data_IF_147388933337
#
_entry.id   IF_147388933337
#
_cell.length_a   1.000
_cell.length_b   1.000
_cell.length_c   1.000
_cell.angle_alpha   90.00
_cell.angle_beta   90.00
_cell.angle_gamma   90.00
#
_symmetry.space_group_name_H-M   'P 1'
#
loop_
_entity.id
_entity.type
_entity.pdbx_description
1 polymer ?
#
# COMPACT_ATOMS: atom_id res chain seq x y z
N UNK A 1 -42.98 15.30 -4.09
CA UNK A 1 -42.54 14.92 -4.67
C UNK A 1 -40.78 15.27 -4.36
N UNK A 2 -39.90 14.43 -3.35
CA UNK A 2 -39.02 14.95 -2.25
C UNK A 2 -38.30 13.96 -3.57
N UNK A 3 -37.64 14.57 -4.99
CA UNK A 3 -36.26 14.43 -5.79
C UNK A 3 -34.99 14.18 -5.06
N UNK A 4 -34.49 13.00 -4.09
CA UNK A 4 -33.62 12.46 -3.77
C UNK A 4 -32.64 12.39 -4.84
N UNK A 5 -31.84 13.90 -5.24
CA UNK A 5 -30.59 14.05 -5.46
C UNK A 5 -29.80 12.89 -5.38
N UNK A 6 -28.84 12.02 -6.24
CA UNK A 6 -27.99 11.08 -5.57
C UNK A 6 -26.91 12.10 -5.15
N UNK A 7 -26.54 11.31 -3.87
CA UNK A 7 -25.53 12.24 -2.77
C UNK A 7 -24.47 12.58 -4.29
N UNK A 8 -23.60 13.45 -4.39
CA UNK A 8 -22.44 13.57 -5.28
C UNK A 8 -21.57 12.42 -4.87
N UNK A 9 -20.60 12.25 -5.32
CA UNK A 9 -19.56 10.97 -4.57
C UNK A 9 -18.74 11.61 -3.87
N UNK A 10 -18.55 11.44 -2.47
CA UNK A 10 -17.34 11.99 -1.96
C UNK A 10 -16.24 12.18 -2.21
N UNK A 11 -15.50 13.30 -2.59
CA UNK A 11 -15.01 14.00 -3.15
C UNK A 11 -13.46 12.94 -2.42
N UNK A 12 -12.67 12.39 -2.57
CA UNK A 12 -11.31 11.98 -2.58
C UNK A 12 -11.07 13.57 -2.23
N UNK A 13 -9.51 12.87 -1.24
CA UNK A 13 -8.68 14.02 -0.53
C UNK A 13 -8.05 14.34 -2.00
N UNK A 14 -7.74 15.65 -1.58
CA UNK A 14 -7.00 16.50 -2.94
C UNK A 14 -5.68 16.17 -3.57
N UNK A 15 -4.99 15.22 -2.59
CA UNK A 15 -3.88 15.03 -2.92
C UNK A 15 -3.82 13.30 -3.20
N UNK A 16 -4.84 12.70 -3.31
CA UNK A 16 -5.01 11.03 -3.75
C UNK A 16 -4.81 10.91 -4.97
N UNK A 17 -3.75 10.22 -5.61
CA UNK A 17 -3.52 9.44 -7.05
C UNK A 17 -4.94 8.72 -7.32
N UNK A 18 -5.81 8.09 -6.48
CA UNK A 18 -6.96 7.55 -7.03
C UNK A 18 -8.48 8.50 -7.25
N UNK A 19 -8.88 7.50 -8.17
CA UNK A 19 -9.66 8.01 -8.24
C UNK A 19 -11.06 6.98 -9.34
N UNK A 20 -12.32 7.17 -9.35
CA UNK A 20 -13.01 6.24 -9.85
C UNK A 20 -12.79 5.19 -11.20
N UNK A 21 -11.83 5.56 -11.91
CA UNK A 21 -11.44 4.90 -13.02
C UNK A 21 -9.94 4.28 -12.79
N UNK A 22 -9.40 4.93 -11.40
CA UNK A 22 -7.80 4.11 -11.40
C UNK A 22 -8.01 4.15 -9.96
N UNK A 23 -8.92 3.11 -9.16
CA UNK A 23 -9.33 2.82 -7.78
C UNK A 23 -8.06 2.09 -6.95
N UNK A 24 -7.35 1.57 -7.88
CA UNK A 24 -5.53 1.40 -6.49
C UNK A 24 -4.19 2.00 -7.70
N UNK A 25 -4.94 3.47 -8.04
CA UNK A 25 -3.75 4.20 -8.69
C UNK A 25 -2.81 4.38 -7.33
N UNK A 26 -1.21 4.62 -7.43
CA UNK A 26 -0.32 5.10 -6.00
C UNK A 26 0.56 5.64 -6.73
N UNK A 27 0.75 6.71 -5.83
CA UNK A 27 2.10 7.68 -6.03
C UNK A 27 3.62 6.97 -6.08
N UNK A 28 4.47 7.66 -6.66
CA UNK A 28 6.05 6.95 -6.13
C UNK A 28 6.85 6.62 -4.94
N UNK A 29 6.06 7.71 -4.13
CA UNK A 29 6.46 7.25 -2.33
C UNK A 29 5.94 6.15 -1.88
N UNK A 30 4.26 6.23 -2.13
CA UNK A 30 3.58 4.77 -1.98
C UNK A 30 4.20 3.38 -2.60
N UNK A 31 4.92 3.14 -3.66
CA UNK A 31 5.63 2.44 -4.43
C UNK A 31 6.82 2.12 -3.38
N UNK A 32 7.62 3.67 -2.92
CA UNK A 32 8.92 2.85 -2.69
C UNK A 32 8.76 2.56 -1.02
N UNK A 33 7.57 2.77 -0.36
CA UNK A 33 7.41 2.54 1.16
C UNK A 33 7.02 0.73 0.48
N UNK A 34 6.14 0.90 -0.53
CA UNK A 34 5.76 -0.72 -0.39
C UNK A 34 6.64 -1.67 -0.70
N UNK A 35 8.21 -1.41 -1.87
CA UNK A 35 9.15 -2.01 -2.40
C UNK A 35 9.74 -2.36 -1.12
N UNK A 36 9.97 -1.18 0.09
CA UNK A 36 10.66 -1.31 1.48
C UNK A 36 10.12 -2.30 2.31
N UNK A 37 9.09 -2.29 1.93
CA UNK A 37 7.90 -3.66 2.70
C UNK A 37 8.74 -5.13 2.70
N UNK A 38 7.88 -4.76 1.02
CA UNK A 38 8.38 -6.20 0.41
C UNK A 38 9.36 -6.90 0.42
N UNK A 39 10.57 -6.00 0.23
CA UNK A 39 12.42 -6.66 0.68
C UNK A 39 12.30 -6.95 1.77
N UNK A 40 11.62 -6.01 2.66
CA UNK A 40 12.03 -6.37 4.53
C UNK A 40 11.54 -7.54 4.69
N UNK A 41 10.59 -7.82 4.35
CA UNK A 41 9.01 -9.19 4.77
C UNK A 41 9.74 -10.28 4.24
N UNK A 42 10.27 -10.29 2.47
CA UNK A 42 10.62 -11.12 2.17
C UNK A 42 11.83 -11.81 2.65
N UNK A 43 12.68 -10.79 2.90
CA UNK A 43 14.16 -10.76 3.32
C UNK A 43 13.93 -11.50 4.83
N UNK A 44 13.30 -11.01 5.39
CA UNK A 44 12.91 -11.34 7.17
C UNK A 44 12.25 -13.06 6.70
N UNK A 45 11.19 -13.22 6.03
CA UNK A 45 11.00 -14.79 5.91
C UNK A 45 11.72 -15.48 5.52
N UNK A 46 12.61 -15.42 4.54
CA UNK A 46 13.70 -16.26 3.55
C UNK A 46 14.64 -16.26 5.00
N UNK A 47 15.41 -15.74 5.85
CA UNK A 47 16.27 -15.64 7.41
C UNK A 47 15.73 -16.70 7.95
N UNK A 48 14.69 -16.53 8.59
CA UNK A 48 13.58 -17.01 9.24
C UNK A 48 13.58 -18.53 8.90
N UNK A 49 12.85 -18.93 7.56
CA UNK A 49 12.61 -20.48 7.40
C UNK A 49 14.32 -21.00 7.05
N UNK A 50 15.02 -20.14 6.43
CA UNK A 50 16.78 -20.87 6.41
C UNK A 50 17.42 -21.17 7.80
N UNK A 51 16.93 -19.92 8.69
CA UNK A 51 17.69 -20.47 10.20
C UNK A 51 16.68 -21.68 10.67
N UNK A 52 15.95 -21.81 10.59
CA UNK A 52 14.77 -23.12 11.41
C UNK A 52 15.44 -24.61 10.17
N UNK A 53 15.23 -24.21 9.10
CA UNK A 53 15.82 -25.72 8.44
C UNK A 53 16.90 -26.25 8.37
N UNK A 54 18.20 -25.26 8.88
CA UNK A 54 19.48 -25.55 9.10
C UNK A 54 19.73 -25.45 10.90
N UNK A 55 18.50 -25.55 11.53
CA UNK A 55 18.97 -25.69 12.93
C UNK A 55 19.99 -24.65 13.37
N UNK A 56 20.28 -23.04 12.95
CA UNK A 56 20.51 -22.00 13.15
C UNK A 56 22.14 -22.17 12.98
N UNK A 57 22.99 -22.97 12.68
CA UNK A 57 24.17 -23.56 11.77
C UNK A 57 24.75 -22.59 10.74
N UNK A 58 23.80 -21.95 10.15
CA UNK A 58 24.13 -20.99 9.12
C UNK A 58 23.83 -19.56 8.98
N UNK A 59 23.08 -18.92 10.33
CA UNK A 59 22.62 -17.89 10.42
C UNK A 59 23.26 -16.07 10.37
N UNK A 60 24.30 -16.72 10.61
CA UNK A 60 24.96 -15.13 10.21
C UNK A 60 25.29 -14.95 8.90
N UNK A 61 25.63 -16.47 7.74
CA UNK A 61 26.50 -16.45 6.46
C UNK A 61 25.28 -16.06 5.87
N UNK A 62 24.60 -17.31 6.05
CA UNK A 62 22.97 -17.14 5.19
C UNK A 62 22.21 -15.73 4.89
N UNK A 63 22.13 -15.14 6.29
CA UNK A 63 21.67 -13.54 6.38
C UNK A 63 22.53 -13.23 5.58
N UNK A 64 23.86 -12.82 5.71
CA UNK A 64 24.46 -12.23 4.51
C UNK A 64 24.86 -12.18 3.32
N UNK A 65 24.62 -13.87 2.67
CA UNK A 65 23.87 -14.17 1.44
C UNK A 65 23.03 -13.81 1.18
N UNK A 66 21.79 -14.28 2.20
CA UNK A 66 20.41 -13.31 1.17
C UNK A 66 20.62 -12.10 1.08
N UNK A 67 20.89 -10.83 2.29
CA UNK A 67 21.07 -9.74 2.25
C UNK A 67 21.93 -9.29 0.30
N UNK A 68 22.99 -9.90 0.56
CA UNK A 68 24.04 -9.69 -0.65
C UNK A 68 22.55 -9.80 -1.71
N UNK A 69 22.44 -11.29 -2.17
CA UNK A 69 21.68 -11.56 -3.30
C UNK A 69 20.84 -10.69 -3.64
N UNK A 70 19.48 -10.34 -2.30
CA UNK A 70 18.26 -9.53 -2.74
C UNK A 70 18.54 -7.94 -3.05
N UNK A 71 19.58 -7.34 -2.66
CA UNK A 71 20.02 -6.01 -3.33
C UNK A 71 20.14 -5.22 -4.40
N UNK A 72 20.56 -6.31 -5.30
CA UNK A 72 20.61 -6.30 -6.95
C UNK A 72 19.47 -6.92 -7.74
N UNK A 73 18.41 -8.19 -6.90
CA UNK A 73 16.95 -8.22 -7.05
C UNK A 73 16.11 -7.33 -6.61
N UNK A 74 15.73 -6.29 -5.89
CA UNK A 74 15.49 -5.48 -5.67
C UNK A 74 15.26 -3.95 -6.83
N UNK A 75 16.98 -4.08 -7.14
CA UNK A 75 17.04 -3.31 -7.88
C UNK A 75 16.63 -3.14 -9.62
N UNK A 76 16.70 -4.60 -9.78
CA UNK A 76 16.49 -4.98 -11.37
C UNK A 76 15.01 -5.26 -11.27
N UNK A 77 14.44 -5.65 -10.21
CA UNK A 77 13.01 -6.26 -9.92
C UNK A 77 12.00 -5.07 -9.60
N UNK A 78 12.24 -3.75 -9.31
CA UNK A 78 11.43 -3.04 -8.94
C UNK A 78 11.19 -2.38 -10.32
N UNK A 79 11.70 -1.88 -10.85
CA UNK A 79 10.92 -1.66 -12.47
C UNK A 79 9.83 -2.19 -12.68
N UNK A 80 10.11 -3.62 -12.68
CA UNK A 80 8.68 -4.64 -13.09
C UNK A 80 7.64 -4.23 -12.47
N UNK A 81 7.84 -4.55 -10.89
CA UNK A 81 6.47 -4.06 -9.95
C UNK A 81 6.09 -3.07 -10.40
N UNK A 82 6.28 -2.32 -10.59
CA UNK A 82 5.97 -0.65 -10.57
C UNK A 82 5.30 -0.98 -11.83
N UNK A 83 5.93 -1.04 -13.04
CA UNK A 83 4.94 -0.90 -14.32
C UNK A 83 3.90 -2.23 -14.21
N UNK A 84 3.83 -3.11 -12.77
CA UNK A 84 2.67 -4.04 -13.03
C UNK A 84 1.83 -3.74 -12.03
N UNK A 85 1.94 -2.87 -10.64
CA UNK A 85 1.50 -1.76 -10.64
C UNK A 85 0.45 -1.33 -11.33
N UNK A 86 1.17 -0.16 -12.06
CA UNK A 86 0.41 0.83 -12.55
C UNK A 86 -0.64 -0.11 -13.60
N UNK A 87 0.06 -1.10 -14.57
CA UNK A 87 -0.81 -1.65 -15.57
C UNK A 87 -2.18 -2.55 -14.44
N UNK A 88 -2.18 -2.51 -13.48
CA UNK A 88 -3.21 -3.02 -12.69
C UNK A 88 -4.46 -2.02 -11.82
N UNK A 89 -3.75 -1.06 -11.70
CA UNK A 89 -4.65 0.10 -11.06
C UNK A 89 -6.11 0.70 -11.34
N UNK A 90 -6.63 -0.31 -12.53
CA UNK A 90 -7.80 0.14 -13.07
C UNK A 90 -8.46 -0.75 -12.55
N UNK A 91 -7.75 -2.21 -11.83
CA UNK A 91 -8.74 -3.43 -11.93
C UNK A 91 -8.72 -2.78 -10.53
N UNK A 92 -10.47 -2.85 -10.05
CA UNK A 92 -10.79 -2.35 -8.35
C UNK A 92 -10.43 -3.81 -7.66
N UNK A 93 -10.37 -5.21 -8.40
CA UNK A 93 -10.62 -6.47 -7.66
C UNK A 93 -8.88 -6.56 -6.71
N UNK A 94 -9.00 -6.86 -5.46
CA UNK A 94 -8.17 -7.01 -4.80
C UNK A 94 -7.35 -8.52 -4.85
N UNK A 95 -7.65 -9.18 -5.12
CA UNK A 95 -7.84 -11.15 -5.67
C UNK A 95 -6.87 -10.95 -6.67
N UNK A 96 -6.76 -10.10 -7.95
CA UNK A 96 -6.01 -9.74 -9.25
C UNK A 96 -5.30 -9.47 -9.17
N UNK A 97 -4.67 -8.58 -7.66
CA UNK A 97 -3.70 -7.88 -7.65
C UNK A 97 -2.60 -8.95 -6.83
N UNK A 98 -3.13 -9.38 -5.63
CA UNK A 98 -2.49 -10.60 -4.86
C UNK A 98 -2.31 -11.73 -5.63
N UNK A 99 -2.71 -11.74 -6.98
CA UNK A 99 -2.62 -13.57 -7.89
C UNK A 99 -1.34 -12.83 -8.49
N UNK A 100 -1.32 -11.52 -8.90
CA UNK A 100 -0.07 -11.10 -9.77
C UNK A 100 1.10 -10.85 -9.19
N UNK A 101 0.76 -10.23 -7.79
CA UNK A 101 2.29 -9.93 -6.70
C UNK A 101 2.77 -11.40 -6.68
N UNK A 102 1.82 -12.17 -6.44
CA UNK A 102 2.52 -13.66 -5.98
C UNK A 102 3.03 -14.17 -7.05
N UNK A 103 2.57 -14.21 -8.25
CA UNK A 103 3.06 -14.89 -9.67
C UNK A 103 4.40 -14.10 -9.97
N UNK A 104 4.44 -12.66 -9.51
CA UNK A 104 5.61 -11.87 -9.79
C UNK A 104 6.25 -12.01 -8.79
N UNK A 105 6.23 -12.39 -7.77
CA UNK A 105 7.27 -12.64 -6.65
C UNK A 105 8.03 -14.34 -7.10
N UNK A 106 7.19 -15.01 -7.14
CA UNK A 106 7.76 -16.51 -7.77
C UNK A 106 8.11 -16.31 -8.99
N UNK A 107 8.07 -15.67 -9.60
CA UNK A 107 8.99 -15.92 -10.92
C UNK A 107 10.24 -14.96 -10.40
N UNK A 108 10.08 -13.90 -9.36
CA UNK A 108 11.67 -13.47 -8.54
C UNK A 108 12.03 -14.35 -8.14
N UNK A 109 11.42 -15.42 -7.36
CA UNK A 109 12.04 -16.22 -6.54
C UNK A 109 12.70 -17.01 -7.47
N UNK A 110 12.37 -17.24 -8.65
CA UNK A 110 12.63 -18.14 -9.64
C UNK A 110 14.61 -18.18 -9.92
N UNK A 111 14.20 -16.50 -10.48
CA UNK A 111 15.34 -15.54 -10.84
C UNK A 111 16.24 -15.68 -10.12
N UNK A 112 16.20 -15.28 -8.83
CA UNK A 112 16.99 -14.97 -7.88
C UNK A 112 17.90 -16.20 -7.35
N UNK A 113 16.73 -17.05 -7.07
CA UNK A 113 17.33 -18.48 -6.30
C UNK A 113 18.12 -19.29 -7.47
N UNK A 114 17.81 -19.44 -8.87
CA UNK A 114 18.92 -19.63 -9.98
C UNK A 114 20.01 -18.56 -10.01
N UNK A 115 19.78 -17.91 -9.90
CA UNK A 115 21.55 -16.69 -10.66
C UNK A 115 22.38 -17.05 -8.58
N UNK A 116 21.39 -17.21 -7.76
CA UNK A 116 22.24 -17.16 -6.43
C UNK A 116 23.10 -18.44 -6.78
N UNK A 117 22.28 -19.49 -7.10
CA UNK A 117 22.83 -20.93 -7.20
C UNK A 117 24.45 -21.07 -8.64
N UNK A 118 23.80 -20.28 -8.80
CA UNK A 118 24.47 -19.97 -10.59
C UNK A 118 26.08 -19.31 -9.89
N UNK A 119 25.73 -18.19 -9.29
CA UNK A 119 27.00 -17.53 -8.64
C UNK A 119 27.89 -17.87 -7.50
N UNK A 120 27.27 -18.69 -6.67
CA UNK A 120 27.85 -18.75 -5.22
C UNK A 120 27.90 -20.37 -5.68
N UNK A 121 27.54 -21.08 -6.33
CA UNK A 121 27.88 -22.88 -6.08
C UNK A 121 28.36 -23.18 -7.68
N UNK A 122 28.33 -22.21 -8.60
CA UNK A 122 29.11 -22.32 -9.75
C UNK A 122 28.10 -23.63 -11.29
N UNK A 123 27.12 -23.51 -10.59
CA UNK A 123 25.42 -23.87 -11.60
C UNK A 123 25.12 -25.18 -11.43
N UNK A 124 25.68 -25.67 -10.08
CA UNK A 124 24.99 -27.11 -9.70
C UNK A 124 23.44 -26.82 -8.69
N UNK A 125 22.84 -26.60 -9.64
CA UNK A 125 21.57 -26.36 -9.18
C UNK A 125 20.64 -28.15 -9.19
N UNK A 126 21.37 -28.99 -9.49
CA UNK A 126 21.42 -30.52 -10.05
C UNK A 126 21.56 -31.15 -8.39
N UNK A 127 20.09 -31.29 -7.54
CA UNK A 127 20.43 -31.97 -6.13
C UNK A 127 19.61 -31.65 -5.61
N UNK A 128 19.57 -32.36 -4.31
CA UNK A 128 18.70 -32.61 -3.16
C UNK A 128 18.48 -30.95 -2.87
N UNK A 129 19.89 -30.65 -2.43
CA UNK A 129 19.76 -28.63 -2.02
C UNK A 129 19.16 -27.82 -2.57
N UNK A 130 19.07 -27.98 -4.12
CA UNK A 130 19.09 -26.72 -4.95
C UNK A 130 17.64 -27.11 -4.95
N UNK A 131 17.22 -28.13 -5.40
CA UNK A 131 15.37 -28.74 -5.17
C UNK A 131 14.75 -27.91 -3.88
N UNK A 132 15.69 -28.12 -2.61
CA UNK A 132 15.11 -27.52 -1.01
C UNK A 132 15.19 -25.54 -1.37
N UNK A 133 16.36 -24.94 -2.12
CA UNK A 133 16.24 -23.40 -2.18
C UNK A 133 15.20 -23.17 -3.02
N UNK A 134 14.82 -24.07 -4.29
CA UNK A 134 13.54 -23.71 -4.99
C UNK A 134 12.30 -23.61 -4.32
N UNK A 135 12.31 -25.14 -3.31
CA UNK A 135 10.59 -25.24 -2.75
C UNK A 135 10.74 -23.77 -1.23
N UNK A 136 11.89 -23.72 -1.04
CA UNK A 136 12.06 -22.37 0.32
C UNK A 136 11.52 -21.16 -0.25
N UNK A 137 12.17 -20.35 -1.90
CA UNK A 137 12.91 -19.94 -1.73
C UNK A 137 11.72 -18.86 -2.67
N UNK A 138 11.13 -19.72 -3.79
CA UNK A 138 9.98 -19.51 -4.60
C UNK A 138 8.99 -19.28 -3.69
N UNK A 139 7.89 -19.86 -2.59
CA UNK A 139 7.03 -19.18 -2.28
C UNK A 139 7.09 -18.37 -1.08
N UNK A 140 8.16 -18.19 -0.37
CA UNK A 140 8.70 -17.12 0.54
C UNK A 140 8.08 -15.69 -0.27
N UNK A 141 8.99 -15.65 -1.63
CA UNK A 141 9.16 -14.79 -2.54
C UNK A 141 8.06 -14.19 -2.87
N UNK A 142 6.66 -15.21 -3.10
CA UNK A 142 5.54 -15.30 -3.84
C UNK A 142 4.67 -14.63 -2.27
N UNK A 143 4.73 -15.22 -1.48
CA UNK A 143 4.17 -14.42 -0.22
C UNK A 143 4.29 -12.89 0.52
N UNK A 144 5.77 -12.99 0.00
CA UNK A 144 5.99 -12.03 0.82
C UNK A 144 5.97 -10.72 -0.09
N UNK A 145 6.01 -10.68 -1.51
CA UNK A 145 5.65 -9.66 -2.35
C UNK A 145 4.11 -9.59 -2.70
N UNK A 146 3.46 -10.36 -2.44
CA UNK A 146 2.07 -10.39 -2.23
C UNK A 146 1.14 -9.59 -0.83
N UNK A 147 1.77 -10.39 0.10
CA UNK A 147 1.32 -9.74 1.46
C UNK A 147 1.67 -8.09 1.69
N UNK A 148 3.00 -7.71 1.00
CA UNK A 148 3.64 -6.42 1.08
C UNK A 148 3.06 -5.74 0.41
N UNK A 149 2.08 -6.21 -0.66
CA UNK A 149 1.44 -5.16 -1.49
C UNK A 149 0.55 -4.71 -0.72
N UNK A 150 -0.46 -5.89 -0.44
CA UNK A 150 -1.86 -6.18 0.34
C UNK A 150 -1.81 -5.16 1.32
N UNK A 151 -0.69 -5.36 2.56
CA UNK A 151 -0.38 -4.25 3.64
C UNK A 151 -0.63 -2.88 3.30
N UNK A 152 0.25 -2.56 1.77
CA UNK A 152 1.03 -1.22 1.83
C UNK A 152 -0.66 -0.75 0.70
N UNK A 153 -1.47 -1.72 -0.02
CA UNK A 153 -2.59 -0.77 -0.52
C UNK A 153 -3.64 -0.57 0.53
N UNK A 154 -3.63 -1.56 1.57
CA UNK A 154 -4.67 -1.39 2.65
C UNK A 154 -4.55 -0.36 3.66
N UNK A 155 -3.35 0.25 3.35
CA UNK A 155 -2.90 1.37 4.73
C UNK A 155 -2.97 2.25 3.98
N UNK A 156 -2.72 2.58 2.31
CA UNK A 156 -3.14 3.73 1.80
C UNK A 156 -5.04 3.92 1.89
N UNK A 157 -5.34 2.83 1.43
CA UNK A 157 -7.24 3.09 1.88
C UNK A 157 -7.60 3.68 2.22
N UNK A 158 -6.54 3.01 3.52
CA UNK A 158 -7.34 3.57 4.84
C UNK A 158 -7.20 4.97 5.21
N UNK A 159 -5.90 5.43 4.90
CA UNK A 159 -5.47 6.78 4.80
C UNK A 159 -6.29 7.99 4.42
N UNK A 160 -6.89 7.13 2.86
CA UNK A 160 -7.69 8.17 1.98
C UNK A 160 -8.67 8.14 2.70
N UNK A 161 -9.72 7.13 3.19
CA UNK A 161 -10.80 6.97 4.29
C UNK A 161 -10.50 7.83 5.02
N UNK A 162 -9.30 8.46 5.97
CA UNK A 162 -9.17 9.11 7.19
C UNK A 162 -9.38 10.09 6.67
N UNK A 163 -8.93 11.01 5.62
CA UNK A 163 -8.42 12.28 4.42
C UNK A 163 -9.83 12.80 4.53
N UNK A 164 -10.75 12.41 4.45
CA UNK A 164 -11.83 12.79 4.31
C UNK A 164 -12.46 13.87 5.28
N UNK A 165 -11.96 14.41 6.39
CA UNK A 165 -11.89 15.47 7.45
C UNK A 165 -11.40 16.49 7.57
N UNK A 166 -10.16 16.25 6.32
CA UNK A 166 -9.40 17.93 5.89
C UNK A 166 -9.75 18.80 5.04
N UNK A 167 -11.24 18.36 4.39
CA UNK A 167 -11.89 19.47 3.55
C UNK A 167 -11.91 21.08 4.38
N UNK A 168 -10.98 21.97 4.15
CA UNK A 168 -11.70 23.00 4.19
C UNK A 168 -13.62 22.95 4.51
N UNK A 169 -14.73 23.20 5.48
CA UNK A 169 -15.97 23.10 4.81
C UNK A 169 -15.93 24.02 3.95
N UNK A 170 -16.19 23.81 2.37
CA UNK A 170 -16.42 24.58 1.31
C UNK A 170 -17.28 25.87 2.32
N UNK A 171 -17.14 27.28 2.67
CA UNK A 171 -17.38 28.45 3.04
C UNK A 171 -18.69 28.50 2.43
N UNK A 172 -19.61 27.61 2.93
CA UNK A 172 -21.27 27.92 2.60
C UNK A 172 -21.54 28.85 2.40
N UNK A 173 -21.67 29.67 0.79
CA UNK A 173 -21.90 30.96 0.74
C UNK A 173 -23.23 31.38 1.24
N UNK A 174 -23.95 30.25 1.43
CA UNK A 174 -25.38 30.23 2.08
C UNK A 174 -25.00 30.31 3.87
N UNK A 175 -24.39 29.80 4.21
CA UNK A 175 -23.95 30.09 5.68
C UNK A 175 -23.12 31.53 6.35
N UNK A 176 -22.27 31.91 4.91
CA UNK A 176 -21.70 33.44 4.82
C UNK A 176 -22.96 33.89 4.72
N UNK A 177 -23.90 34.12 4.29
CA UNK A 177 -24.92 35.00 4.04
C UNK A 177 -25.91 35.11 4.71
N UNK A 178 -26.06 34.05 5.86
CA UNK A 178 -27.13 33.87 6.86
C UNK A 178 -26.13 34.84 8.15
N UNK A 179 -24.70 34.21 8.50
CA UNK A 179 -24.01 34.96 9.11
C UNK A 179 -24.22 36.58 9.15
N UNK A 180 -23.99 37.23 8.12
CA UNK A 180 -24.13 38.62 7.38
C UNK A 180 -25.25 39.09 7.43
N UNK A 181 -26.60 38.26 7.89
CA UNK A 181 -27.59 38.63 7.96
C UNK A 181 -27.87 38.51 9.64
N UNK A 182 -27.37 38.01 9.82
CA UNK A 182 -27.47 37.66 11.97
C UNK A 182 -26.77 39.30 12.28
N UNK A 183 -25.72 39.44 11.92
CA UNK A 183 -24.82 40.43 12.14
C UNK A 183 -25.35 41.59 11.94
N UNK A 184 -25.85 42.02 10.63
CA UNK A 184 -26.89 42.86 10.33
C UNK A 184 -28.25 43.37 11.69
N UNK A 185 -28.84 42.08 11.71
CA UNK A 185 -30.00 42.03 12.80
C UNK A 185 -29.50 42.75 13.94
N UNK A 186 -28.60 41.72 14.70
CA UNK A 186 -27.63 42.55 15.82
C UNK A 186 -27.49 43.71 15.94
N UNK A 187 -26.86 44.53 15.22
CA UNK A 187 -26.91 46.05 15.45
C UNK A 187 -27.89 46.62 14.99
N UNK A 188 -29.17 46.28 14.72
CA UNK A 188 -30.23 47.21 14.29
C UNK A 188 -31.06 46.61 15.82
N UNK A 189 -30.90 45.52 16.34
CA UNK A 189 -32.40 45.44 17.28
C UNK A 189 -30.97 44.64 18.61
N UNK A 190 -30.40 45.28 19.28
CA UNK A 190 -29.26 45.05 20.30
C UNK A 190 -30.20 44.35 21.56
N UNK A 191 -31.45 44.31 21.66
CA UNK A 191 -32.39 43.91 23.40
C UNK A 191 -33.24 42.57 22.74
N UNK A 192 -33.07 41.89 21.45
CA UNK A 192 -33.95 41.00 21.53
C UNK A 192 -34.04 39.55 22.11
N UNK A 193 -32.15 39.30 22.42
CA UNK A 193 -31.64 38.12 22.74
C UNK A 193 -31.95 38.15 24.55
N UNK A 194 -32.53 39.07 25.05
CA UNK A 194 -32.41 39.57 26.61
C UNK A 194 -33.78 38.83 27.37
N UNK A 195 -34.65 38.85 26.17
CA UNK A 195 -36.22 38.46 26.46
C UNK A 195 -36.25 37.11 26.44
N UNK A 196 -35.49 36.12 25.73
CA UNK A 196 -35.70 34.80 24.97
C UNK A 196 -35.34 33.77 26.54
N UNK A 197 -34.32 34.31 27.50
CA UNK A 197 -33.83 33.24 28.42
C UNK A 197 -35.42 33.64 29.54
N UNK A 198 -35.98 31.95 29.11
CA UNK A 198 -36.65 31.80 30.57
C UNK A 198 -35.76 32.12 31.86
N UNK A 199 -36.37 32.92 33.00
CA UNK A 199 -35.74 32.39 34.20
C UNK A 199 -36.28 30.94 34.84
N UNK A 200 -35.58 30.17 34.74
CA UNK A 200 -36.00 29.10 35.88
C UNK A 200 -34.67 28.63 36.12
#
# INVERSE_FOLDING_TARGET
MTGTDPEPPLASRRDSPRTDAEPLAFTRAEFLKGAARAWGATTLLLIVSWAVLTGGFSLVVGTVMIVIASVPAVVIGSPGAYALGRFLRRSPRIGVHLIAFAAYGALAGVVTTAGALFTFMGGSADGWAGSIAFLVNVPLSAMGLAGAWFITARRALRLDSEGFGDGVPASDGDAATEDALDERYRIIDPDRRRRQRPRD
#
